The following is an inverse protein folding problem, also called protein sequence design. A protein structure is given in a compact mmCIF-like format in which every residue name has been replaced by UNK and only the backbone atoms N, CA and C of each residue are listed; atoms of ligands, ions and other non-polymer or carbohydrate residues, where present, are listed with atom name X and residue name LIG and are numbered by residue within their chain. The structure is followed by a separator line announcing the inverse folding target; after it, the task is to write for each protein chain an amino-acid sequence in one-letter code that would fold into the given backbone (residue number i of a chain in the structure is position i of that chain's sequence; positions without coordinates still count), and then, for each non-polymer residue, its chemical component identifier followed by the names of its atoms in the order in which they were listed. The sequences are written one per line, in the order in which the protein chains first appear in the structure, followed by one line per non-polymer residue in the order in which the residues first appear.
data_IF_866948045789
#
_entry.id   IF_866948045789
#
_cell.length_a   1.000
_cell.length_b   1.000
_cell.length_c   1.000
_cell.angle_alpha   90.00
_cell.angle_beta   90.00
_cell.angle_gamma   90.00
#
_symmetry.space_group_name_H-M   'P 1'
#
loop_
_entity.id
_entity.type
_entity.pdbx_description
1 polymer ?
#
# COMPACT_ATOMS: atom_id res chain seq x y z
N UNK A 1 -38.53 -43.67 -12.76
CA UNK A 1 -37.30 -43.98 -11.73
C UNK A 1 -36.25 -43.42 -12.48
N UNK A 2 -36.14 -42.43 -13.58
CA UNK A 2 -34.85 -41.64 -13.94
C UNK A 2 -35.14 -40.30 -13.45
N UNK A 3 -36.58 -39.57 -12.93
CA UNK A 3 -36.20 -38.36 -12.60
C UNK A 3 -35.77 -38.25 -11.30
N UNK A 4 -35.60 -39.32 -10.62
CA UNK A 4 -35.04 -38.87 -8.88
C UNK A 4 -33.58 -39.01 -9.38
N UNK A 5 -32.85 -39.53 -9.92
CA UNK A 5 -31.28 -39.30 -10.33
C UNK A 5 -30.92 -38.01 -10.35
N UNK A 6 -31.33 -37.50 -11.30
CA UNK A 6 -31.47 -36.00 -11.98
C UNK A 6 -31.41 -35.07 -10.96
N UNK A 7 -32.69 -34.98 -10.37
CA UNK A 7 -32.51 -34.51 -9.20
C UNK A 7 -31.48 -34.00 -7.54
N UNK A 8 -31.04 -35.55 -7.64
CA UNK A 8 -29.80 -36.16 -6.63
C UNK A 8 -28.37 -34.92 -7.14
N UNK A 9 -28.19 -35.47 -8.45
CA UNK A 9 -27.08 -34.78 -9.75
C UNK A 9 -27.16 -33.24 -9.10
N UNK A 10 -28.18 -32.44 -9.47
CA UNK A 10 -28.31 -31.15 -9.69
C UNK A 10 -28.04 -30.76 -8.03
N UNK A 11 -28.65 -31.67 -7.30
CA UNK A 11 -28.57 -31.05 -5.72
C UNK A 11 -27.09 -31.02 -5.20
N UNK A 12 -26.75 -32.41 -5.91
CA UNK A 12 -25.16 -32.50 -5.25
C UNK A 12 -23.97 -31.20 -6.02
N UNK A 13 -24.84 -30.86 -7.54
CA UNK A 13 -23.73 -29.94 -7.70
C UNK A 13 -23.82 -28.51 -7.16
N UNK A 14 -25.32 -27.98 -6.58
CA UNK A 14 -25.68 -26.91 -6.00
C UNK A 14 -25.25 -27.30 -4.70
N UNK A 15 -24.53 -28.03 -4.12
CA UNK A 15 -23.80 -28.22 -3.06
C UNK A 15 -22.16 -27.70 -3.13
N UNK A 16 -21.73 -28.76 -3.78
CA UNK A 16 -20.39 -28.24 -4.28
C UNK A 16 -20.36 -27.53 -4.32
N UNK A 17 -20.89 -26.32 -5.33
CA UNK A 17 -20.51 -25.16 -5.59
C UNK A 17 -21.19 -23.64 -4.60
N UNK A 18 -22.30 -24.23 -3.75
CA UNK A 18 -21.76 -23.23 -2.21
C UNK A 18 -20.78 -23.28 -1.23
N UNK A 19 -20.26 -24.79 -1.43
CA UNK A 19 -18.75 -25.21 -0.36
C UNK A 19 -17.55 -24.80 -0.55
N UNK A 20 -17.65 -24.42 -2.81
CA UNK A 20 -16.51 -23.72 -3.08
C UNK A 20 -16.84 -21.94 -2.95
N UNK A 21 -18.07 -21.75 -3.03
CA UNK A 21 -18.53 -20.15 -2.61
C UNK A 21 -17.81 -19.75 -1.47
N UNK A 22 -17.75 -20.51 -0.34
CA UNK A 22 -17.57 -20.25 0.93
C UNK A 22 -16.27 -20.09 1.53
N UNK A 23 -15.77 -21.06 1.13
CA UNK A 23 -14.06 -21.59 1.10
C UNK A 23 -13.34 -20.12 0.24
N UNK A 24 -13.77 -19.57 -0.37
CA UNK A 24 -12.98 -18.16 -0.92
C UNK A 24 -13.38 -16.95 0.31
N UNK A 25 -12.60 -17.52 1.92
CA UNK A 25 -12.97 -16.92 2.66
C UNK A 25 -12.94 -15.46 2.49
N UNK A 26 -13.13 -14.76 3.12
CA UNK A 26 -13.03 -12.82 2.86
C UNK A 26 -11.61 -12.63 3.27
N UNK A 27 -10.78 -13.01 2.62
CA UNK A 27 -9.37 -11.74 2.64
C UNK A 27 -9.73 -10.47 3.18
N UNK A 28 -9.49 -10.62 4.24
CA UNK A 28 -9.51 -9.35 4.87
C UNK A 28 -8.93 -7.96 4.13
N UNK A 29 -9.73 -7.06 3.67
CA UNK A 29 -8.91 -6.22 3.03
C UNK A 29 -7.82 -5.17 3.87
N UNK A 30 -6.80 -5.22 4.02
CA UNK A 30 -5.25 -5.08 4.67
C UNK A 30 -6.08 -3.04 4.99
N UNK A 31 -5.20 -2.79 5.74
CA UNK A 31 -5.04 -1.51 6.44
C UNK A 31 -3.72 -0.87 6.10
N UNK A 32 -3.66 0.13 5.56
CA UNK A 32 -2.79 0.69 5.07
C UNK A 32 -2.15 1.93 5.60
N UNK A 33 -1.15 1.74 6.51
CA UNK A 33 -0.24 3.26 7.22
C UNK A 33 0.88 4.32 7.02
N UNK A 34 0.56 4.74 6.72
CA UNK A 34 1.86 5.32 5.70
C UNK A 34 2.49 6.81 7.16
N UNK A 35 3.71 6.17 7.08
CA UNK A 35 4.75 7.29 7.86
C UNK A 35 5.50 7.57 7.56
N UNK A 36 5.64 9.20 7.56
CA UNK A 36 6.82 9.95 6.65
C UNK A 36 7.29 10.72 7.76
N UNK A 37 8.51 11.24 8.11
CA UNK A 37 9.14 11.83 8.53
C UNK A 37 9.95 12.83 7.63
N UNK A 38 9.48 14.02 7.93
CA UNK A 38 10.60 15.16 7.03
C UNK A 38 11.78 15.45 7.72
N UNK A 39 12.71 15.59 6.57
CA UNK A 39 14.43 16.37 6.95
C UNK A 39 14.92 14.85 7.51
N UNK A 40 14.41 13.69 7.93
CA UNK A 40 15.01 12.61 8.30
C UNK A 40 16.25 12.71 7.69
N UNK A 41 17.83 12.10 7.75
CA UNK A 41 18.84 11.89 7.03
C UNK A 41 18.48 9.91 7.41
N UNK A 42 18.84 9.48 6.05
CA UNK A 42 18.67 7.74 6.15
C UNK A 42 19.59 6.96 7.30
N UNK A 43 20.34 7.76 7.90
CA UNK A 43 21.47 6.94 9.32
C UNK A 43 20.56 7.60 10.64
N UNK A 44 19.17 8.72 10.61
CA UNK A 44 19.12 9.23 11.67
C UNK A 44 18.02 8.17 12.35
N UNK A 45 18.27 7.08 12.47
CA UNK A 45 17.35 5.60 13.62
C UNK A 45 18.09 4.68 13.72
N UNK A 46 18.06 3.64 14.68
CA UNK A 46 18.83 3.11 15.17
C UNK A 46 18.61 1.16 14.03
N UNK A 47 17.77 1.61 13.08
CA UNK A 47 17.20 0.16 12.28
C UNK A 47 18.65 0.08 11.22
N UNK A 48 19.44 1.59 10.78
CA UNK A 48 20.39 1.84 9.95
C UNK A 48 21.44 2.24 10.96
N UNK A 49 21.59 1.80 11.99
CA UNK A 49 23.03 2.07 13.01
C UNK A 49 23.29 3.02 13.53
N UNK A 50 22.46 4.15 13.80
CA UNK A 50 23.05 5.16 14.56
C UNK A 50 23.28 5.09 16.41
N UNK A 51 24.76 5.38 16.41
CA UNK A 51 25.17 4.88 17.37
C UNK A 51 24.33 5.72 18.67
N UNK A 52 24.00 6.91 18.69
CA UNK A 52 23.34 7.13 20.00
C UNK A 52 21.91 7.43 19.88
N UNK A 53 21.22 7.57 19.05
CA UNK A 53 19.56 7.54 18.66
C UNK A 53 19.01 6.41 18.74
N UNK A 54 17.94 6.17 19.48
CA UNK A 54 17.31 5.45 20.29
C UNK A 54 15.81 5.36 19.43
N UNK A 55 15.13 4.53 18.61
CA UNK A 55 14.31 4.41 17.81
C UNK A 55 13.48 2.54 18.29
N UNK A 56 13.11 2.62 19.27
CA UNK A 56 13.09 0.88 19.66
C UNK A 56 11.62 0.39 18.85
N UNK A 57 10.82 1.34 18.72
CA UNK A 57 9.51 1.01 17.71
C UNK A 57 9.56 1.12 16.47
N UNK A 58 10.57 1.88 16.01
CA UNK A 58 11.19 1.91 14.64
C UNK A 58 11.93 0.88 14.31
N UNK A 59 12.65 0.16 14.91
CA UNK A 59 13.81 -0.59 15.03
C UNK A 59 13.12 -1.82 15.04
N UNK A 60 11.88 -2.18 15.80
CA UNK A 60 11.05 -3.13 16.00
C UNK A 60 10.17 -3.39 14.54
N UNK A 61 9.90 -2.45 13.90
CA UNK A 61 9.31 -2.61 12.42
C UNK A 61 10.16 -2.92 11.49
N UNK A 62 11.26 -2.42 11.25
CA UNK A 62 12.45 -2.89 10.42
C UNK A 62 12.94 -4.53 10.73
N UNK A 63 12.93 -5.21 11.97
CA UNK A 63 13.07 -6.35 12.20
C UNK A 63 11.99 -7.09 12.05
N UNK A 64 10.65 -7.07 11.99
CA UNK A 64 9.40 -7.99 11.71
C UNK A 64 9.02 -7.25 10.59
N UNK A 65 9.73 -6.61 9.28
CA UNK A 65 9.11 -6.40 8.03
C UNK A 65 10.25 -6.17 7.02
N UNK A 66 9.98 -5.97 5.78
CA UNK A 66 11.48 -5.35 4.90
C UNK A 66 12.14 -4.23 5.40
N UNK A 67 13.51 -4.13 5.01
CA UNK A 67 13.79 -2.50 4.80
C UNK A 67 14.96 -3.00 4.19
N UNK A 68 14.76 -1.64 3.23
CA UNK A 68 15.61 -1.13 2.18
C UNK A 68 17.31 -0.58 2.54
N UNK A 69 18.04 -1.44 2.26
CA UNK A 69 19.73 -0.25 2.60
C UNK A 69 19.83 0.68 1.41
N UNK A 70 19.20 1.04 0.10
CA UNK A 70 19.04 1.71 -0.94
C UNK A 70 17.36 2.01 -1.51
N UNK A 71 16.95 3.02 -0.53
CA UNK A 71 15.98 4.08 -0.84
C UNK A 71 16.32 5.34 -1.06
N UNK A 72 16.16 5.73 -2.40
CA UNK A 72 17.12 7.36 -2.80
C UNK A 72 15.25 7.85 -3.62
N UNK A 73 15.51 8.85 -3.17
CA UNK A 73 14.33 10.33 -3.35
C UNK A 73 14.69 10.37 -4.79
N UNK A 74 13.49 11.06 -5.32
CA UNK A 74 13.31 11.30 -6.83
C UNK A 74 14.17 12.74 -6.95
N UNK A 75 13.73 13.34 -5.82
CA UNK A 75 14.25 15.06 -5.93
C UNK A 75 14.50 15.05 -3.95
N UNK A 76 15.89 16.24 -3.57
CA UNK A 76 15.62 16.85 -2.88
C UNK A 76 15.17 17.90 -2.12
N UNK A 77 14.02 18.04 -2.08
CA UNK A 77 13.13 18.90 -1.80
C UNK A 77 11.71 18.42 -1.64
N UNK A 78 10.93 19.38 -0.48
CA UNK A 78 9.90 18.60 0.10
C UNK A 78 8.48 18.37 -0.24
N UNK A 79 8.50 19.82 -1.30
CA UNK A 79 7.16 19.31 -2.29
C UNK A 79 6.98 18.68 -3.21
N UNK A 80 7.86 18.90 -4.06
CA UNK A 80 8.52 17.54 -5.55
C UNK A 80 8.36 16.36 -5.07
N UNK A 81 9.64 15.91 -3.67
CA UNK A 81 9.38 14.83 -3.45
C UNK A 81 8.62 14.06 -2.91
N UNK A 82 7.39 15.10 -2.34
CA UNK A 82 6.11 14.34 -1.63
C UNK A 82 4.92 14.16 -2.93
N UNK A 83 5.13 14.64 -4.04
CA UNK A 83 4.31 14.73 -5.11
C UNK A 83 4.89 13.83 -6.03
N UNK A 84 6.06 13.35 -6.01
CA UNK A 84 6.85 12.12 -6.58
C UNK A 84 6.20 10.77 -6.19
N UNK A 85 6.39 11.15 -4.62
CA UNK A 85 5.92 9.75 -3.93
C UNK A 85 4.20 9.67 -3.97
N UNK A 86 3.42 10.28 -3.91
CA UNK A 86 2.07 10.21 -4.22
C UNK A 86 1.33 9.81 -5.49
N UNK A 87 2.10 10.35 -6.10
CA UNK A 87 1.47 10.37 -7.98
C UNK A 87 2.59 8.86 -8.16
N UNK A 88 3.63 8.76 -7.60
CA UNK A 88 4.32 7.46 -8.46
C UNK A 88 5.21 8.22 -10.05
N UNK A 89 5.60 9.31 -9.66
CA UNK A 89 6.40 9.78 -11.33
C UNK A 89 7.47 10.73 -10.96
N UNK A 90 7.94 10.79 -11.55
CA UNK A 90 9.11 11.85 -11.46
C UNK A 90 8.95 12.85 -11.07
N UNK A 91 10.33 13.76 -11.15
CA UNK A 91 9.20 15.12 -10.54
C UNK A 91 8.75 16.07 -11.97
N UNK A 92 9.63 15.97 -12.90
CA UNK A 92 9.06 16.42 -14.62
C UNK A 92 8.09 16.54 -15.06
N UNK A 93 7.45 14.68 -13.84
CA UNK A 93 5.72 14.39 -14.85
C UNK A 93 4.80 15.04 -13.73
N UNK A 94 4.85 15.67 -12.70
CA UNK A 94 4.36 15.80 -11.43
C UNK A 94 3.40 17.48 -11.96
N UNK A 95 4.38 18.02 -12.47
CA UNK A 95 3.48 19.33 -12.93
C UNK A 95 3.28 19.90 -11.32
N UNK A 96 4.38 20.05 -11.15
CA UNK A 96 4.47 20.28 -9.55
C UNK A 96 6.04 19.90 -8.99
N UNK A 97 6.71 20.46 -10.38
CA UNK A 97 8.16 20.70 -9.43
C UNK A 97 9.00 21.64 -8.14
N UNK A 98 8.39 22.31 -8.51
CA UNK A 98 8.94 23.48 -7.41
C UNK A 98 8.13 23.61 -6.31
N UNK A 99 8.82 23.70 -5.30
CA UNK A 99 8.85 24.24 -3.79
C UNK A 99 7.42 24.63 -3.75
N UNK A 100 6.23 24.43 -3.15
CA UNK A 100 4.84 25.18 -2.83
C UNK A 100 3.87 25.27 -4.69
N UNK A 101 4.73 24.95 -5.26
CA UNK A 101 3.90 24.40 -6.30
C UNK A 101 2.58 23.31 -6.03
N UNK A 102 1.17 24.09 -6.10
CA UNK A 102 0.24 22.83 -5.74
C UNK A 102 0.61 21.64 -6.78
N UNK A 103 -0.17 20.24 -6.29
CA UNK A 103 -0.36 19.25 -7.61
C UNK A 103 -1.38 19.66 -8.76
N UNK A 104 -1.12 19.62 -9.75
CA UNK A 104 -2.68 19.55 -10.26
C UNK A 104 -3.80 18.17 -10.19
N UNK A 105 -4.82 18.91 -10.14
CA UNK A 105 -5.82 17.73 -9.60
C UNK A 105 -6.18 16.88 -10.78
N UNK A 106 -5.89 16.97 -11.87
CA UNK A 106 -5.73 15.77 -12.50
C UNK A 106 -4.71 14.75 -12.73
N UNK A 107 -3.65 15.14 -11.90
CA UNK A 107 -2.71 13.95 -11.35
C UNK A 107 -2.97 13.03 -10.56
N UNK A 108 -3.35 11.74 -11.00
CA UNK A 108 -3.95 10.39 -10.12
C UNK A 108 -2.70 10.08 -9.08
N UNK A 109 -3.33 10.37 -7.85
CA UNK A 109 -2.28 9.50 -6.64
C UNK A 109 -2.80 8.16 -6.32
N UNK A 110 -1.77 7.94 -5.43
CA UNK A 110 -2.14 6.02 -4.94
C UNK A 110 -3.39 6.22 -3.81
N UNK A 111 -3.78 7.47 -3.14
CA UNK A 111 -4.66 7.59 -2.58
C UNK A 111 -5.72 7.44 -3.12
N UNK A 112 -5.66 7.92 -3.85
CA UNK A 112 -7.46 8.03 -4.90
C UNK A 112 -7.46 6.73 -5.42
N UNK A 113 -6.58 5.97 -5.94
CA UNK A 113 -6.60 5.09 -6.63
C UNK A 113 -7.30 3.58 -4.94
N UNK A 114 -6.66 4.07 -4.19
CA UNK A 114 -6.93 3.55 -2.91
C UNK A 114 -8.29 3.84 -2.08
N UNK A 115 -8.95 4.78 -2.61
CA UNK A 115 -10.33 5.30 -2.34
C UNK A 115 -11.50 4.78 -3.86
N UNK A 116 -10.74 4.68 -4.79
CA UNK A 116 -11.49 3.55 -5.95
C UNK A 116 -11.23 2.28 -5.43
N UNK A 117 -10.34 1.58 -4.53
CA UNK A 117 -10.58 0.59 -4.42
C UNK A 117 -11.29 0.03 -3.36
N UNK A 118 -11.98 1.15 -2.46
CA UNK A 118 -13.23 0.98 -1.70
C UNK A 118 -12.45 1.12 -0.08
N UNK A 119 -11.34 1.84 -0.03
CA UNK A 119 -10.63 2.20 1.34
C UNK A 119 -10.76 3.29 1.33
N UNK A 120 -10.90 3.85 3.07
CA UNK A 120 -11.02 5.14 3.40
C UNK A 120 -9.92 5.52 3.61
N UNK A 121 -9.91 7.06 3.07
CA UNK A 121 -8.69 7.62 2.57
C UNK A 121 -9.17 9.37 3.05
#
# INVERSE_FOLDING_TARGET
MCYRWIAAIVLGHLLIGAALAQAAGSQERPNFILIIADDMAWDDCGAYGHPSIRTPNLDRLARRGLRFDHAILTCSSCSPSRSSLITGRYPHNTDAEELHWPLPKEQVTFIERLKQAGYWT
#
